data_IF_802007927786
#
_entry.id   IF_802007927786
#
_cell.length_a   1.000
_cell.length_b   1.000
_cell.length_c   1.000
_cell.angle_alpha   90.00
_cell.angle_beta   90.00
_cell.angle_gamma   90.00
#
_symmetry.space_group_name_H-M   'P 1'
#
loop_
_entity.id
_entity.type
_entity.pdbx_description
1 polymer ?
#
# COMPACT_ATOMS: atom_id res chain seq x y z
N UNK A 1 16.82 23.92 20.75
CA UNK A 1 18.13 24.64 20.10
C UNK A 1 18.78 24.09 19.19
N UNK A 2 20.04 24.27 18.14
CA UNK A 2 20.02 23.21 16.92
C UNK A 2 21.62 21.98 17.85
N UNK A 3 21.48 21.09 17.63
CA UNK A 3 22.40 20.04 18.17
C UNK A 3 23.25 20.25 17.05
N UNK A 4 24.59 20.81 17.59
CA UNK A 4 25.65 21.11 17.43
C UNK A 4 27.49 20.83 17.80
N UNK A 5 28.12 19.95 16.72
CA UNK A 5 29.06 19.59 17.49
C UNK A 5 30.43 19.91 16.97
N UNK A 6 32.04 20.08 17.56
CA UNK A 6 32.94 20.10 17.25
C UNK A 6 34.27 19.43 17.92
N UNK A 7 34.70 18.50 16.52
CA UNK A 7 35.86 18.04 17.01
C UNK A 7 37.30 18.15 16.30
N UNK A 8 38.52 17.87 16.74
CA UNK A 8 39.31 17.65 16.55
C UNK A 8 39.60 16.31 16.27
N UNK A 9 40.74 15.64 14.53
CA UNK A 9 41.36 14.57 14.86
C UNK A 9 42.58 14.90 15.86
N UNK A 10 42.78 13.54 15.75
CA UNK A 10 43.89 13.19 16.22
C UNK A 10 44.81 13.58 15.61
N UNK A 11 45.88 13.89 16.37
CA UNK A 11 47.58 14.33 15.59
C UNK A 11 47.60 15.45 14.56
N UNK A 12 46.60 16.38 14.98
CA UNK A 12 46.44 18.09 14.28
C UNK A 12 45.94 17.36 12.64
N UNK A 13 45.54 15.88 12.51
CA UNK A 13 45.06 15.79 10.84
C UNK A 13 43.88 16.75 10.73
N UNK A 14 43.22 17.19 11.14
CA UNK A 14 42.10 18.44 11.02
C UNK A 14 41.18 17.93 12.19
N UNK A 15 39.73 18.67 11.56
CA UNK A 15 38.71 19.24 12.29
C UNK A 15 37.68 18.88 11.69
N UNK A 16 36.23 17.97 12.53
CA UNK A 16 35.23 17.83 12.10
C UNK A 16 33.88 18.98 12.78
N UNK A 17 32.84 19.34 11.78
CA UNK A 17 31.92 20.22 12.72
C UNK A 17 30.59 19.97 12.16
N UNK A 18 29.78 19.58 13.19
CA UNK A 18 28.30 19.35 12.84
C UNK A 18 27.23 20.42 13.35
N UNK A 19 26.24 20.22 12.34
CA UNK A 19 25.09 20.55 13.00
C UNK A 19 23.72 20.12 12.69
N UNK A 20 22.57 19.53 13.58
CA UNK A 20 21.39 18.96 13.27
C UNK A 20 20.11 19.97 13.67
N UNK A 21 19.19 19.54 13.44
CA UNK A 21 17.49 20.26 13.85
C UNK A 21 16.59 19.63 13.40
N UNK A 22 15.44 19.53 13.84
CA UNK A 22 13.94 18.84 13.20
C UNK A 22 13.43 20.06 13.24
N UNK A 23 12.83 19.86 11.97
CA UNK A 23 11.98 20.86 11.52
C UNK A 23 10.30 20.22 12.25
N UNK A 24 9.64 20.78 13.40
CA UNK A 24 8.12 20.61 13.31
C UNK A 24 7.24 20.11 12.56
N UNK A 25 7.54 20.83 11.27
CA UNK A 25 5.90 20.77 9.86
C UNK A 25 7.31 21.00 8.64
N UNK A 26 8.39 20.28 8.55
CA UNK A 26 9.03 20.04 7.28
C UNK A 26 8.06 19.97 5.84
N UNK A 27 7.57 21.00 5.48
CA UNK A 27 7.50 20.59 3.66
C UNK A 27 9.14 20.31 3.19
N UNK A 28 8.41 19.22 2.09
CA UNK A 28 10.20 18.40 2.02
C UNK A 28 11.14 19.60 1.42
N UNK A 29 10.63 20.75 0.70
CA UNK A 29 11.31 21.56 0.00
C UNK A 29 12.39 22.23 0.77
N UNK A 30 12.03 22.84 2.56
CA UNK A 30 13.10 23.54 2.83
C UNK A 30 14.01 21.93 4.04
N UNK A 31 14.20 20.55 3.28
CA UNK A 31 15.28 20.16 4.40
C UNK A 31 16.58 20.25 3.40
N UNK A 32 17.43 20.22 4.21
CA UNK A 32 19.15 20.20 3.55
C UNK A 32 19.83 19.23 4.49
N UNK A 33 20.46 18.61 3.40
CA UNK A 33 21.49 17.65 3.84
C UNK A 33 22.94 17.33 3.26
N UNK A 34 23.56 18.56 4.13
CA UNK A 34 24.79 19.04 3.02
C UNK A 34 25.93 18.50 4.01
N UNK A 35 26.88 17.56 2.91
CA UNK A 35 28.05 17.15 3.79
C UNK A 35 29.32 17.84 2.48
N UNK A 36 30.29 18.20 3.80
CA UNK A 36 31.10 18.52 3.08
C UNK A 36 32.78 17.87 3.04
N UNK A 37 33.70 17.57 2.42
CA UNK A 37 35.35 17.99 2.71
C UNK A 37 36.50 18.63 2.32
N UNK A 38 36.83 19.30 3.51
CA UNK A 38 37.94 20.48 3.07
C UNK A 38 36.73 21.90 1.52
N UNK A 39 35.57 22.11 2.22
CA UNK A 39 34.52 22.59 1.03
C UNK A 39 34.45 22.05 0.39
N UNK A 40 34.58 20.76 -0.30
CA UNK A 40 34.21 20.08 -0.97
C UNK A 40 32.89 19.46 -1.63
N UNK A 41 32.00 19.31 -2.06
CA UNK A 41 30.71 18.74 -1.54
C UNK A 41 30.73 17.51 -1.77
N UNK A 42 30.50 16.16 -0.98
CA UNK A 42 30.35 15.33 -0.78
C UNK A 42 28.88 14.34 -1.14
N UNK A 43 28.74 14.15 -2.02
CA UNK A 43 27.22 14.62 -1.95
C UNK A 43 26.77 12.91 -1.79
N UNK A 44 27.45 12.06 -2.25
CA UNK A 44 27.15 10.06 -2.03
C UNK A 44 27.63 10.15 -0.51
N UNK A 45 28.20 11.01 0.58
CA UNK A 45 28.54 11.03 1.78
C UNK A 45 29.92 10.41 2.23
N UNK A 46 30.07 9.87 2.80
CA UNK A 46 31.18 9.12 3.47
C UNK A 46 31.79 8.35 4.68
N UNK A 47 32.73 8.20 5.13
CA UNK A 47 33.10 7.59 6.50
C UNK A 47 32.68 8.46 7.59
N UNK A 48 32.36 9.79 7.73
CA UNK A 48 32.11 11.05 7.86
C UNK A 48 30.55 10.71 8.45
N UNK A 49 29.86 10.71 7.35
CA UNK A 49 28.35 10.97 7.54
C UNK A 49 27.67 9.85 7.78
N UNK A 50 28.14 8.49 7.83
CA UNK A 50 27.66 7.23 8.48
C UNK A 50 28.29 6.70 9.69
N UNK A 51 28.88 7.36 10.34
CA UNK A 51 29.68 7.47 11.37
C UNK A 51 28.75 8.27 12.70
N UNK A 52 28.84 9.15 11.80
CA UNK A 52 27.81 10.53 12.53
C UNK A 52 26.30 10.16 12.76
N UNK A 53 25.60 9.68 11.47
CA UNK A 53 24.40 8.84 11.23
C UNK A 53 24.42 7.85 12.53
N UNK A 54 25.30 6.90 12.25
CA UNK A 54 24.81 5.36 13.15
C UNK A 54 25.16 6.14 14.66
N UNK A 55 26.28 7.16 14.90
CA UNK A 55 26.35 7.12 16.51
C UNK A 55 24.95 7.91 17.00
N UNK A 56 24.31 8.76 16.29
CA UNK A 56 23.45 9.93 16.80
C UNK A 56 22.12 8.54 16.90
N UNK A 57 22.02 7.67 16.21
CA UNK A 57 20.65 7.15 16.05
C UNK A 57 20.36 6.02 17.07
N UNK A 58 22.33 5.57 17.61
CA UNK A 58 22.73 4.79 18.91
C UNK A 58 22.57 5.53 20.22
N UNK A 59 22.27 6.86 20.23
CA UNK A 59 22.02 8.05 21.28
C UNK A 59 20.70 8.27 21.38
N UNK A 60 20.10 8.27 20.55
CA UNK A 60 18.42 8.39 20.43
C UNK A 60 17.45 7.26 20.81
N UNK A 61 18.42 5.86 20.30
CA UNK A 61 17.64 4.79 21.27
C UNK A 61 18.08 4.60 22.38
N UNK A 62 18.97 4.68 22.44
CA UNK A 62 19.57 4.77 24.20
C UNK A 62 18.89 5.34 25.26
N UNK A 63 19.08 7.19 24.72
CA UNK A 63 17.88 7.38 25.43
C UNK A 63 16.51 7.40 25.25
N UNK A 64 15.95 6.90 24.37
CA UNK A 64 14.83 7.02 24.48
C UNK A 64 13.97 5.35 25.04
N UNK A 65 14.88 4.57 25.07
CA UNK A 65 14.72 3.01 26.07
C UNK A 65 14.79 3.94 27.57
N UNK A 66 15.88 4.63 27.57
CA UNK A 66 16.18 5.11 29.63
C UNK A 66 14.60 6.03 29.84
N UNK A 67 14.23 6.60 28.95
CA UNK A 67 12.70 7.54 29.22
C UNK A 67 11.39 6.56 28.96
N UNK A 68 11.89 5.29 28.24
CA UNK A 68 10.38 4.54 28.21
C UNK A 68 9.58 5.07 27.25
N UNK A 69 10.00 5.38 26.00
CA UNK A 69 9.31 5.54 24.87
C UNK A 69 9.52 4.04 24.25
N UNK A 70 8.48 3.47 23.99
CA UNK A 70 7.87 2.22 23.14
C UNK A 70 8.62 2.49 22.03
N UNK A 71 8.84 1.04 21.37
CA UNK A 71 9.04 1.28 19.97
C UNK A 71 10.23 2.01 19.02
N UNK A 72 11.25 2.38 20.15
CA UNK A 72 12.65 3.43 19.71
C UNK A 72 13.62 2.30 18.72
N UNK A 73 13.77 1.06 19.16
CA UNK A 73 14.54 -0.22 18.19
C UNK A 73 14.05 0.46 16.61
N UNK A 74 12.76 0.45 16.43
CA UNK A 74 12.06 0.53 15.03
C UNK A 74 13.14 2.02 14.31
N UNK A 75 13.87 3.03 14.78
CA UNK A 75 14.28 4.13 14.26
C UNK A 75 15.25 3.56 13.49
N UNK A 76 15.64 3.89 12.27
CA UNK A 76 16.42 3.71 11.55
C UNK A 76 17.38 5.21 10.93
N UNK A 77 18.23 4.87 10.02
CA UNK A 77 19.14 5.78 9.37
C UNK A 77 18.57 6.65 8.26
N UNK A 78 17.69 5.91 7.86
CA UNK A 78 16.17 7.10 6.66
C UNK A 78 15.49 7.58 7.63
N UNK A 79 15.14 7.54 9.03
CA UNK A 79 14.37 8.57 9.79
C UNK A 79 14.64 9.30 10.11
N UNK A 80 15.62 9.58 10.51
CA UNK A 80 16.71 10.96 10.76
C UNK A 80 17.07 11.41 9.51
N UNK A 81 17.20 11.07 8.22
CA UNK A 81 17.86 11.53 7.01
C UNK A 81 17.17 12.38 6.37
N UNK A 82 15.40 11.57 6.47
CA UNK A 82 14.64 12.14 5.69
C UNK A 82 13.91 13.19 6.78
N UNK A 83 13.70 13.12 8.09
CA UNK A 83 13.11 14.45 8.93
C UNK A 83 14.20 15.24 9.96
N UNK A 84 15.70 15.29 9.35
CA UNK A 84 16.10 16.01 9.99
C UNK A 84 16.80 17.46 8.45
N UNK A 85 17.21 18.04 9.41
CA UNK A 85 18.45 19.45 8.14
C UNK A 85 19.78 19.26 9.01
N UNK A 86 20.56 18.52 8.48
CA UNK A 86 22.04 19.09 8.78
C UNK A 86 22.85 19.22 7.52
N UNK A 87 24.02 19.74 9.02
CA UNK A 87 25.29 19.96 7.54
C UNK A 87 26.76 19.68 8.37
N UNK A 88 27.33 18.73 7.89
CA UNK A 88 28.20 18.20 8.24
C UNK A 88 29.84 19.13 7.75
N UNK A 89 30.59 19.37 8.23
CA UNK A 89 32.01 19.91 7.16
C UNK A 89 33.47 19.11 7.91
N UNK A 90 33.70 18.15 7.59
CA UNK A 90 34.90 17.60 7.79
C UNK A 90 36.38 18.53 7.25
N UNK A 91 37.13 18.89 7.56
CA UNK A 91 38.29 19.61 7.23
C UNK A 91 39.66 18.33 7.53
N UNK A 92 40.08 17.91 6.66
CA UNK A 92 41.29 16.78 6.75
C UNK A 92 42.54 16.98 5.99
N UNK A 93 43.62 16.38 6.53
CA UNK A 93 44.81 16.59 6.28
C UNK A 93 44.74 15.29 5.01
N UNK A 94 45.10 15.12 3.64
CA UNK A 94 45.24 14.84 2.93
C UNK A 94 44.18 13.67 2.63
N UNK A 95 43.35 14.31 2.47
CA UNK A 95 41.61 13.15 2.31
C UNK A 95 42.10 12.32 0.97
N UNK A 96 40.97 10.71 1.06
CA UNK A 96 40.94 9.96 0.48
C UNK A 96 39.27 9.84 0.42
N UNK A 97 39.51 9.71 -1.39
CA UNK A 97 37.86 9.64 -1.74
C UNK A 97 37.64 8.40 -2.54
N UNK A 98 36.53 7.90 -2.77
CA UNK A 98 36.26 6.99 -3.74
C UNK A 98 36.29 7.70 -5.07
N UNK A 99 37.14 7.04 -5.79
CA UNK A 99 37.25 7.39 -7.28
C UNK A 99 37.67 8.74 -7.75
N UNK A 100 37.87 9.16 -9.23
CA UNK A 100 38.28 10.58 -9.28
C UNK A 100 36.94 11.76 -8.82
N UNK A 101 36.27 12.07 -8.85
CA UNK A 101 35.00 12.52 -8.49
C UNK A 101 34.61 13.04 -7.21
N UNK A 102 35.62 12.72 -6.51
CA UNK A 102 35.64 12.94 -4.93
C UNK A 102 34.26 13.37 -4.21
N UNK A 103 33.31 12.34 -4.55
CA UNK A 103 32.09 12.78 -4.13
C UNK A 103 31.92 11.59 -2.97
N UNK A 104 32.83 10.89 -2.87
CA UNK A 104 32.26 10.05 -1.41
C UNK A 104 33.91 9.95 -0.59
N UNK A 105 33.69 10.55 0.63
CA UNK A 105 34.91 10.30 1.26
C UNK A 105 34.87 8.70 1.91
N UNK A 106 36.35 8.14 2.14
CA UNK A 106 36.60 7.51 2.71
C UNK A 106 38.17 6.79 2.93
N UNK A 107 37.57 7.34 4.91
CA UNK A 107 38.90 7.08 5.97
C UNK A 107 38.26 6.30 6.89
N UNK A 108 38.49 5.19 7.49
CA UNK A 108 38.40 4.77 8.61
C UNK A 108 38.35 5.71 10.05
N UNK A 109 39.57 6.37 9.73
CA UNK A 109 39.78 6.98 11.08
C UNK A 109 38.95 7.96 11.37
N UNK A 110 38.44 8.27 10.38
CA UNK A 110 37.64 9.73 10.73
C UNK A 110 36.13 9.23 11.18
N UNK A 111 35.65 7.76 10.90
CA UNK A 111 34.82 6.95 11.04
C UNK A 111 34.80 7.02 12.56
N UNK A 112 35.59 6.48 13.38
CA UNK A 112 35.97 6.12 14.92
C UNK A 112 35.52 7.38 15.40
N UNK A 113 36.54 8.40 15.28
CA UNK A 113 36.65 9.62 15.67
C UNK A 113 35.18 10.19 15.95
N UNK A 114 34.49 10.32 14.64
CA UNK A 114 32.87 10.83 14.92
C UNK A 114 32.29 10.13 15.39
N UNK A 115 32.30 8.78 15.07
CA UNK A 115 31.16 8.06 16.14
C UNK A 115 30.89 8.37 17.50
N UNK A 116 32.37 8.22 18.30
CA UNK A 116 32.85 8.42 19.75
C UNK A 116 32.54 9.96 20.14
N UNK A 117 32.75 10.54 19.20
CA UNK A 117 32.23 12.15 19.45
C UNK A 117 31.13 12.26 19.33
N UNK A 118 30.63 12.26 18.55
CA UNK A 118 28.96 12.15 18.01
C UNK A 118 28.03 11.48 19.26
N UNK A 119 28.33 10.35 19.57
CA UNK A 119 28.22 9.99 20.70
C UNK A 119 28.15 10.71 22.17
N UNK A 120 29.22 11.27 22.84
CA UNK A 120 29.47 12.08 23.57
C UNK A 120 28.93 13.18 23.72
N UNK A 121 29.08 13.82 22.59
CA UNK A 121 28.14 15.09 22.14
C UNK A 121 26.19 15.02 22.58
N UNK A 122 25.91 13.67 21.89
CA UNK A 122 24.69 13.69 21.84
C UNK A 122 23.79 12.88 23.29
N UNK A 123 24.56 12.36 23.90
CA UNK A 123 24.65 12.00 25.52
C UNK A 123 24.51 13.03 26.46
N UNK A 124 24.71 14.23 26.07
CA UNK A 124 24.88 15.50 26.55
C UNK A 124 23.88 16.63 26.14
N UNK A 125 23.66 16.69 24.92
CA UNK A 125 22.74 17.21 24.52
C UNK A 125 21.55 16.80 25.22
N UNK A 126 21.13 15.63 24.81
CA UNK A 126 20.24 15.21 25.64
C UNK A 126 19.30 15.13 26.89
N UNK A 127 20.84 14.83 27.43
CA UNK A 127 20.50 14.76 28.89
C UNK A 127 20.16 16.56 29.30
N UNK A 128 20.51 17.51 28.70
CA UNK A 128 20.57 18.90 28.96
C UNK A 128 19.18 19.53 28.88
N UNK A 129 18.23 19.11 27.82
CA UNK A 129 17.32 19.22 26.71
C UNK A 129 16.39 17.98 26.80
N UNK A 130 15.81 17.54 27.72
CA UNK A 130 14.79 16.86 28.00
C UNK A 130 13.54 16.69 27.18
N UNK A 131 13.52 18.17 27.62
CA UNK A 131 11.87 17.67 26.59
C UNK A 131 11.81 18.35 25.33
N UNK A 132 12.85 18.50 24.39
CA UNK A 132 13.45 18.78 23.44
C UNK A 132 13.62 16.79 22.74
N UNK A 133 14.48 16.79 23.50
CA UNK A 133 14.92 14.90 23.49
C UNK A 133 13.56 14.40 23.00
N UNK A 134 12.88 14.32 24.36
CA UNK A 134 11.91 13.41 24.15
C UNK A 134 10.54 13.63 23.61
N UNK A 135 10.52 14.94 22.56
CA UNK A 135 9.60 14.96 21.12
C UNK A 135 10.45 14.74 20.41
N UNK A 136 11.89 14.82 20.08
CA UNK A 136 12.28 14.04 19.15
C UNK A 136 12.71 12.73 18.73
N UNK A 137 12.56 12.18 19.93
CA UNK A 137 12.29 10.75 19.97
C UNK A 137 11.00 10.13 19.34
N UNK A 138 9.99 10.46 20.42
CA UNK A 138 8.33 10.41 20.03
C UNK A 138 8.34 10.74 18.24
N UNK A 139 8.60 11.51 17.89
CA UNK A 139 8.78 11.74 16.37
C UNK A 139 9.01 11.07 15.62
N UNK A 140 10.38 11.04 15.71
CA UNK A 140 11.34 9.79 14.78
C UNK A 140 10.62 8.14 14.94
N UNK A 141 9.84 8.26 15.90
CA UNK A 141 9.25 6.70 16.69
C UNK A 141 7.92 6.82 15.53
N UNK A 142 7.45 7.56 15.16
CA UNK A 142 6.17 7.59 14.94
C UNK A 142 5.69 7.64 13.24
N UNK A 143 7.22 8.31 12.53
CA UNK A 143 7.71 8.30 11.66
C UNK A 143 8.16 6.25 11.29
N UNK A 144 9.10 5.87 12.23
CA UNK A 144 9.31 4.53 12.05
C UNK A 144 7.94 3.88 11.84
N UNK A 145 7.36 3.55 12.44
CA UNK A 145 5.92 3.19 12.80
C UNK A 145 5.27 3.42 11.32
N UNK A 146 4.76 4.60 10.97
CA UNK A 146 3.96 4.87 9.60
C UNK A 146 4.87 3.58 8.25
N UNK A 147 6.24 4.23 8.48
CA UNK A 147 7.08 3.58 7.77
C UNK A 147 6.89 1.80 7.49
N UNK A 148 6.92 1.09 8.89
CA UNK A 148 6.63 -0.02 8.52
C UNK A 148 5.05 -0.77 8.12
N UNK A 149 4.39 0.38 9.21
CA UNK A 149 2.84 -0.28 8.18
C UNK A 149 2.84 0.07 6.68
N UNK A 150 3.34 0.99 6.19
CA UNK A 150 3.77 1.09 4.08
C UNK A 150 4.02 -0.10 3.55
N UNK A 151 5.40 -0.39 4.36
CA UNK A 151 6.09 -1.85 4.36
C UNK A 151 5.18 -2.99 4.40
N UNK A 152 4.25 -3.28 5.59
CA UNK A 152 3.62 -4.16 5.16
C UNK A 152 2.25 -4.07 4.28
N UNK A 153 1.84 -2.64 3.93
CA UNK A 153 0.84 -2.94 3.10
C UNK A 153 1.69 -3.05 1.55
N UNK A 154 2.55 -2.67 1.11
CA UNK A 154 3.17 -3.06 -0.06
C UNK A 154 3.28 -4.65 0.38
N UNK A 155 3.91 -5.32 1.39
CA UNK A 155 4.12 -6.81 1.14
C UNK A 155 2.93 -7.49 1.06
N UNK A 156 2.09 -6.67 1.44
CA UNK A 156 0.14 -7.45 1.34
C UNK A 156 -0.13 -7.32 0.32
N UNK A 157 -0.01 -6.46 -0.77
CA UNK A 157 -0.48 -6.14 -1.76
C UNK A 157 0.48 -7.10 -3.01
N UNK A 158 1.86 -7.01 -2.78
CA UNK A 158 3.02 -7.76 -3.37
C UNK A 158 2.50 -9.17 -3.28
N UNK A 159 2.06 -9.59 -1.99
CA UNK A 159 1.65 -11.21 -2.16
C UNK A 159 0.38 -11.58 -2.45
N UNK A 160 -0.38 -10.53 -2.55
CA UNK A 160 -1.47 -11.00 -3.37
C UNK A 160 -1.28 -10.70 -5.06
N UNK A 161 -0.64 -9.84 -5.48
CA UNK A 161 -0.67 -9.99 -6.85
C UNK A 161 0.40 -11.51 -7.39
N UNK A 162 1.01 -12.20 -5.92
CA UNK A 162 1.86 -13.40 -6.56
C UNK A 162 0.71 -14.49 -6.13
N UNK A 163 -0.30 -14.47 -5.15
CA UNK A 163 -1.32 -15.95 -5.17
C UNK A 163 -2.24 -15.81 -6.46
N UNK A 164 -2.04 -17.06 -7.16
CA UNK A 164 -3.40 -17.67 -7.77
C UNK A 164 -5.08 -17.11 -7.18
N UNK A 165 -5.91 -15.73 -7.72
CA UNK A 165 -6.48 -15.40 -7.14
C UNK A 165 -7.40 -16.37 -6.64
N UNK A 166 -7.95 -16.58 -5.66
CA UNK A 166 -8.73 -17.27 -4.83
C UNK A 166 -9.97 -17.08 -5.18
N UNK A 167 -10.60 -17.90 -6.02
CA UNK A 167 -12.15 -17.45 -6.68
C UNK A 167 -13.02 -18.19 -5.68
N UNK A 168 -13.85 -17.28 -5.48
CA UNK A 168 -15.11 -17.44 -4.01
C UNK A 168 -15.46 -19.19 -4.37
N UNK A 169 -15.62 -20.03 -3.27
CA UNK A 169 -16.45 -21.67 -3.20
C UNK A 169 -17.43 -22.02 -3.90
N UNK A 170 -18.29 -20.43 -4.27
CA UNK A 170 -19.92 -20.69 -4.66
C UNK A 170 -19.15 -20.85 -6.28
N UNK A 171 -18.31 -19.87 -6.61
CA UNK A 171 -18.26 -19.69 -8.20
C UNK A 171 -18.25 -21.01 -9.00
N UNK A 172 -18.67 -21.62 -9.94
CA UNK A 172 -19.05 -21.79 -10.90
C UNK A 172 -18.25 -21.85 -12.12
N UNK A 173 -15.94 -22.01 -12.00
CA UNK A 173 -15.60 -20.79 -13.21
C UNK A 173 -16.19 -21.60 -14.42
N UNK A 174 -15.60 -20.80 -15.60
CA UNK A 174 -15.38 -21.10 -17.20
C UNK A 174 -14.34 -21.78 -17.20
N UNK A 175 -13.48 -22.86 -17.90
CA UNK A 175 -12.19 -23.44 -18.16
C UNK A 175 -11.35 -22.28 -19.28
N UNK A 176 -11.78 -21.39 -19.88
CA UNK A 176 -11.07 -20.33 -20.48
C UNK A 176 -10.71 -19.21 -19.37
N UNK A 177 -9.26 -19.11 -19.88
CA UNK A 177 -9.03 -17.98 -19.12
C UNK A 177 -8.87 -16.54 -19.98
N UNK A 178 -9.10 -16.36 -21.17
CA UNK A 178 -9.17 -15.36 -21.75
C UNK A 178 -10.17 -14.44 -21.52
N UNK A 179 -10.29 -13.76 -20.97
CA UNK A 179 -11.71 -12.56 -20.90
C UNK A 179 -12.49 -12.96 -22.10
N UNK A 180 -11.95 -12.95 -23.16
CA UNK A 180 -12.99 -12.54 -24.54
C UNK A 180 -13.50 -13.82 -24.96
N UNK A 181 -14.97 -13.65 -25.29
CA UNK A 181 -15.97 -14.42 -25.08
C UNK A 181 -16.64 -15.12 -23.68
N UNK A 182 -15.79 -14.54 -22.77
CA UNK A 182 -16.54 -15.57 -21.70
C UNK A 182 -17.24 -14.52 -20.90
N UNK A 183 -18.21 -15.74 -19.98
CA UNK A 183 -19.63 -14.75 -19.22
C UNK A 183 -19.91 -15.15 -18.15
N UNK A 184 -20.28 -14.59 -17.37
CA UNK A 184 -20.40 -15.00 -15.88
C UNK A 184 -22.01 -14.52 -15.46
N UNK A 185 -22.67 -15.75 -15.38
CA UNK A 185 -23.87 -15.74 -14.77
C UNK A 185 -24.01 -15.37 -13.01
N UNK A 186 -24.66 -14.53 -12.99
CA UNK A 186 -25.01 -14.11 -11.38
C UNK A 186 -26.27 -14.39 -11.44
N UNK A 187 -26.85 -15.29 -10.60
CA UNK A 187 -27.98 -16.10 -10.14
C UNK A 187 -28.42 -16.22 -8.91
N UNK A 188 -30.00 -16.15 -8.23
CA UNK A 188 -30.25 -16.53 -7.46
C UNK A 188 -30.73 -17.31 -6.92
N UNK A 189 -29.93 -17.83 -5.82
CA UNK A 189 -29.56 -19.06 -5.30
C UNK A 189 -29.30 -20.20 -5.46
N UNK A 190 -28.79 -21.46 -4.69
CA UNK A 190 -28.06 -22.02 -5.10
C UNK A 190 -28.74 -23.32 -6.15
N UNK A 191 -30.30 -23.02 -5.68
CA UNK A 191 -31.34 -23.50 -7.24
C UNK A 191 -31.00 -23.59 -8.34
N UNK A 192 -30.90 -22.69 -8.63
CA UNK A 192 -30.88 -21.75 -10.22
C UNK A 192 -29.35 -21.68 -10.49
N UNK A 193 -28.39 -21.53 -9.65
CA UNK A 193 -27.31 -21.73 -9.60
C UNK A 193 -26.79 -23.28 -9.93
N UNK A 194 -27.77 -24.47 -9.66
CA UNK A 194 -27.50 -26.08 -9.33
C UNK A 194 -27.96 -25.82 -11.32
N UNK A 195 -29.33 -25.53 -11.26
CA UNK A 195 -29.48 -25.65 -13.02
C UNK A 195 -28.47 -24.65 -14.28
N UNK A 196 -28.49 -23.51 -13.80
CA UNK A 196 -27.46 -23.06 -14.91
C UNK A 196 -26.40 -23.74 -14.81
N UNK A 197 -25.48 -24.41 -13.69
CA UNK A 197 -24.11 -25.10 -14.20
C UNK A 197 -23.89 -26.36 -14.99
N UNK A 198 -25.53 -26.79 -14.46
CA UNK A 198 -25.56 -28.16 -15.61
C UNK A 198 -25.66 -27.68 -16.72
N UNK A 199 -26.55 -26.69 -17.38
CA UNK A 199 -26.91 -25.90 -18.75
C UNK A 199 -25.65 -25.27 -19.51
N UNK A 200 -24.74 -24.72 -18.66
CA UNK A 200 -23.79 -23.61 -19.43
C UNK A 200 -23.14 -24.59 -20.14
N UNK A 201 -22.58 -23.98 -21.26
CA UNK A 201 -20.94 -24.23 -21.90
C UNK A 201 -19.88 -24.00 -21.02
N UNK A 202 -19.29 -25.32 -20.39
CA UNK A 202 -18.33 -25.23 -19.36
C UNK A 202 -17.13 -24.31 -19.56
N UNK A 203 -16.82 -24.21 -21.20
CA UNK A 203 -16.03 -23.15 -21.66
C UNK A 203 -15.83 -22.04 -21.63
N UNK A 204 -16.51 -21.11 -21.93
CA UNK A 204 -16.94 -19.76 -22.10
C UNK A 204 -18.03 -19.25 -20.99
N UNK A 205 -18.68 -19.92 -19.93
CA UNK A 205 -19.85 -19.25 -18.81
C UNK A 205 -19.16 -19.72 -17.68
N UNK A 206 -19.63 -19.06 -16.81
CA UNK A 206 -19.20 -18.89 -15.56
C UNK A 206 -20.20 -19.23 -14.51
N UNK A 207 -20.69 -19.49 -13.28
CA UNK A 207 -22.08 -19.57 -12.97
C UNK A 207 -22.13 -18.75 -11.08
N UNK A 208 -22.56 -17.61 -10.71
CA UNK A 208 -22.08 -17.26 -9.47
C UNK A 208 -23.46 -17.35 -8.80
N UNK A 209 -24.05 -18.11 -7.90
CA UNK A 209 -24.92 -18.07 -7.22
C UNK A 209 -24.63 -17.32 -5.76
N UNK A 210 -26.10 -16.03 -6.46
CA UNK A 210 -25.68 -15.18 -4.89
C UNK A 210 -26.83 -15.55 -3.93
N UNK A 211 -26.72 -15.98 -2.32
CA UNK A 211 -27.40 -16.20 -1.29
C UNK A 211 -28.33 -15.05 -0.64
N UNK A 212 -29.69 -15.15 -0.71
CA UNK A 212 -30.68 -14.02 0.18
C UNK A 212 -30.96 -13.11 -0.31
N UNK A 213 -31.01 -11.79 0.02
CA UNK A 213 -31.31 -10.31 -0.15
C UNK A 213 -29.87 -9.54 -0.58
N UNK A 214 -29.11 -9.00 -1.28
CA UNK A 214 -28.25 -7.99 -1.69
C UNK A 214 -28.45 -7.19 -0.96
N UNK A 215 -27.28 -6.53 -0.41
CA UNK A 215 -27.35 -5.34 0.24
C UNK A 215 -27.42 -4.13 -0.06
N UNK A 216 -28.17 -3.09 0.03
CA UNK A 216 -28.35 -2.07 -0.39
C UNK A 216 -27.44 -0.87 -0.15
N UNK A 217 -26.49 -0.97 -1.35
CA UNK A 217 -25.11 0.11 -1.15
C UNK A 217 -25.42 1.12 -1.08
N UNK A 218 -26.88 1.63 -1.90
CA UNK A 218 -27.13 3.13 -1.58
C UNK A 218 -27.29 3.55 -0.40
N UNK A 219 -28.08 3.04 0.81
CA UNK A 219 -27.49 3.52 2.19
C UNK A 219 -26.50 2.63 3.30
N UNK A 220 -25.79 1.64 2.86
CA UNK A 220 -25.14 1.36 3.36
C UNK A 220 -23.40 2.09 3.85
N UNK A 221 -22.67 1.86 4.95
CA UNK A 221 -21.96 2.39 5.07
C UNK A 221 -20.91 1.67 4.45
N UNK A 222 -19.34 2.03 4.13
CA UNK A 222 -18.34 1.13 3.80
C UNK A 222 -17.76 0.73 4.37
N UNK A 223 -18.06 0.39 5.65
CA UNK A 223 -17.71 -0.93 6.58
C UNK A 223 -18.90 -2.04 6.31
N UNK A 224 -20.08 -1.48 6.18
CA UNK A 224 -21.03 -2.18 5.63
C UNK A 224 -20.34 -3.22 4.54
N UNK A 225 -20.51 -2.32 3.33
CA UNK A 225 -19.95 -3.00 2.10
C UNK A 225 -18.77 -3.84 2.32
N UNK A 226 -17.91 -3.69 3.26
CA UNK A 226 -16.63 -4.25 3.40
C UNK A 226 -16.66 -5.61 3.95
N UNK A 227 -17.85 -5.30 4.84
CA UNK A 227 -18.10 -6.57 5.53
C UNK A 227 -19.28 -7.71 4.80
N UNK A 228 -19.99 -7.14 3.63
CA UNK A 228 -20.67 -8.22 3.22
C UNK A 228 -20.01 -9.45 2.57
N UNK A 229 -20.58 -10.50 2.87
CA UNK A 229 -19.77 -11.60 1.63
C UNK A 229 -20.19 -12.26 0.46
N UNK A 230 -21.17 -11.35 0.08
CA UNK A 230 -22.01 -12.22 -0.99
C UNK A 230 -21.16 -10.63 -1.95
N UNK A 231 -21.05 -9.34 -1.48
CA UNK A 231 -20.18 -8.30 -2.31
C UNK A 231 -18.81 -8.91 -2.94
N UNK A 232 -18.17 -9.10 -1.37
CA UNK A 232 -16.26 -10.12 -1.45
C UNK A 232 -16.58 -10.96 -2.71
N UNK A 233 -17.22 -11.90 -2.17
CA UNK A 233 -17.31 -13.02 -3.51
C UNK A 233 -17.05 -12.42 -5.24
N UNK A 234 -18.34 -11.48 -5.34
CA UNK A 234 -18.59 -10.75 -6.58
C UNK A 234 -17.05 -10.49 -6.96
N UNK A 235 -16.89 -9.42 -6.10
CA UNK A 235 -15.68 -8.69 -6.49
C UNK A 235 -14.63 -9.53 -6.76
N UNK A 236 -14.42 -10.39 -5.94
CA UNK A 236 -13.37 -11.64 -6.22
C UNK A 236 -13.72 -12.65 -7.07
N UNK A 237 -14.78 -12.14 -7.92
CA UNK A 237 -14.94 -13.20 -8.99
C UNK A 237 -14.50 -12.81 -10.50
N UNK A 238 -15.14 -11.12 -10.38
CA UNK A 238 -14.68 -10.09 -11.46
C UNK A 238 -13.20 -10.06 -11.42
N UNK A 239 -12.63 -9.32 -10.34
CA UNK A 239 -11.13 -9.33 -10.27
C UNK A 239 -10.46 -7.87 -10.59
N UNK A 240 -11.44 -7.33 -11.24
CA UNK A 240 -10.90 -5.91 -11.55
C UNK A 240 -10.82 -4.77 -10.47
N UNK A 241 -11.21 -4.97 -9.29
CA UNK A 241 -11.24 -4.34 -8.17
C UNK A 241 -12.18 -3.32 -8.21
N UNK A 242 -12.85 -2.26 -7.28
CA UNK A 242 -14.17 -1.22 -7.36
C UNK A 242 -13.25 0.26 -6.91
N UNK A 243 -13.99 1.04 -7.36
CA UNK A 243 -13.86 2.68 -7.54
C UNK A 243 -12.97 3.45 -8.20
N UNK A 244 -11.74 3.59 -7.30
CA UNK A 244 -10.69 4.20 -7.41
C UNK A 244 -9.62 3.29 -8.11
N UNK A 245 -9.73 2.17 -7.59
CA UNK A 245 -9.32 0.74 -7.82
C UNK A 245 -9.71 0.03 -9.11
N UNK A 246 -10.18 0.18 -9.78
CA UNK A 246 -11.00 -0.26 -10.63
C UNK A 246 -10.14 -0.19 -11.79
N UNK A 247 -9.77 -1.29 -12.24
CA UNK A 247 -8.68 -2.30 -13.27
C UNK A 247 -9.50 -2.74 -14.47
N UNK A 248 -9.50 -2.56 -15.89
CA UNK A 248 -10.29 -2.61 -16.53
C UNK A 248 -9.75 -3.92 -17.12
N UNK A 249 -7.82 -3.88 -17.34
CA UNK A 249 -7.41 -5.46 -18.11
C UNK A 249 -7.56 -6.53 -16.65
N UNK A 250 -7.79 -6.57 -15.67
CA UNK A 250 -7.94 -7.04 -14.85
C UNK A 250 -9.54 -8.08 -14.53
N UNK A 251 -10.28 -7.43 -15.86
CA UNK A 251 -11.84 -8.10 -15.37
C UNK A 251 -11.50 -9.90 -16.02
N UNK A 252 -12.31 -10.66 -15.56
CA UNK A 252 -12.05 -11.78 -15.60
C UNK A 252 -13.21 -12.13 -16.76
N UNK A 253 -13.93 -11.43 -16.93
CA UNK A 253 -15.42 -11.84 -17.73
C UNK A 253 -15.60 -10.90 -18.98
N UNK A 254 -15.63 -10.97 -20.10
CA UNK A 254 -16.25 -9.97 -21.34
C UNK A 254 -17.37 -9.64 -20.68
N UNK A 255 -18.89 -10.55 -20.06
CA UNK A 255 -20.28 -10.10 -20.02
C UNK A 255 -20.18 -10.49 -18.86
N UNK A 256 -20.97 -9.73 -18.03
CA UNK A 256 -21.80 -9.94 -16.65
C UNK A 256 -23.15 -9.80 -16.80
N UNK A 257 -23.79 -10.83 -16.63
CA UNK A 257 -25.15 -11.50 -16.86
C UNK A 257 -25.71 -11.58 -15.73
N UNK A 258 -26.86 -10.30 -14.94
CA UNK A 258 -27.71 -10.29 -14.09
C UNK A 258 -29.25 -11.59 -14.28
N UNK A 259 -29.22 -12.92 -14.13
CA UNK A 259 -30.39 -13.76 -14.08
C UNK A 259 -30.91 -13.54 -12.73
N UNK A 260 -31.57 -13.39 -13.15
CA UNK A 260 -32.90 -13.35 -11.72
C UNK A 260 -34.05 -14.05 -12.26
N UNK A 261 -35.43 -14.39 -11.47
CA UNK A 261 -36.25 -14.71 -11.94
C UNK A 261 -37.54 -13.80 -12.38
N UNK A 262 -38.14 -14.14 -13.37
CA UNK A 262 -39.16 -12.85 -13.69
C UNK A 262 -40.19 -12.33 -12.59
N UNK A 263 -40.04 -12.81 -11.34
CA UNK A 263 -40.81 -11.95 -10.06
C UNK A 263 -40.43 -10.38 -9.44
N UNK A 264 -41.33 -10.20 -8.28
CA UNK A 264 -41.04 -9.23 -7.58
C UNK A 264 -40.23 -9.48 -6.75
N UNK A 265 -39.52 -10.55 -6.26
CA UNK A 265 -38.03 -10.56 -5.29
C UNK A 265 -36.83 -10.32 -6.52
N UNK A 266 -37.52 -11.35 -7.77
CA UNK A 266 -36.19 -11.35 -8.81
C UNK A 266 -35.88 -10.18 -9.15
N UNK A 267 -36.84 -9.34 -9.51
CA UNK A 267 -36.51 -7.72 -10.06
C UNK A 267 -36.03 -6.86 -8.71
N UNK A 268 -36.31 -7.13 -7.83
CA UNK A 268 -35.96 -6.34 -6.54
C UNK A 268 -34.37 -6.62 -6.36
N UNK A 269 -33.72 -7.91 -6.36
CA UNK A 269 -32.31 -8.19 -6.53
C UNK A 269 -31.70 -7.92 -6.88
N UNK A 270 -32.28 -8.05 -8.80
CA UNK A 270 -31.47 -7.33 -10.02
C UNK A 270 -31.38 -5.85 -9.75
N UNK A 271 -32.65 -5.19 -9.21
CA UNK A 271 -32.49 -3.60 -9.06
C UNK A 271 -31.06 -3.50 -8.01
N UNK A 272 -31.29 -4.03 -6.89
CA UNK A 272 -29.97 -3.77 -5.97
C UNK A 272 -28.59 -4.32 -6.22
N UNK A 273 -28.45 -5.33 -7.16
CA UNK A 273 -27.23 -5.39 -8.33
C UNK A 273 -26.55 -4.25 -9.09
N UNK A 274 -27.84 -3.77 -10.02
CA UNK A 274 -28.11 -2.70 -10.79
C UNK A 274 -27.33 -1.42 -9.74
N UNK A 275 -27.92 -1.41 -8.63
CA UNK A 275 -27.09 -0.14 -7.90
C UNK A 275 -25.95 -0.26 -7.54
N UNK A 276 -25.14 -1.53 -6.86
CA UNK A 276 -23.79 -1.67 -6.87
C UNK A 276 -23.04 -1.64 -8.30
N UNK A 277 -23.39 -2.33 -8.93
CA UNK A 277 -22.61 -1.80 -10.14
C UNK A 277 -22.44 -0.49 -11.06
N UNK A 278 -23.61 0.44 -10.57
CA UNK A 278 -23.57 1.62 -10.82
C UNK A 278 -22.86 2.22 -10.04
N UNK A 279 -22.65 2.40 -8.66
CA UNK A 279 -22.39 2.94 -7.84
C UNK A 279 -20.64 2.68 -7.71
N UNK A 280 -20.21 1.02 -7.35
CA UNK A 280 -18.81 0.99 -7.28
C UNK A 280 -17.82 0.72 -8.29
N UNK A 281 -19.08 -0.07 -9.76
CA UNK A 281 -18.13 0.18 -11.34
C UNK A 281 -19.10 0.83 -12.13
N UNK A 282 -18.96 1.85 -12.21
CA UNK A 282 -19.55 2.32 -13.47
C UNK A 282 -18.90 2.60 -14.36
N UNK A 283 -17.45 2.62 -14.52
CA UNK A 283 -16.63 1.77 -15.84
C UNK A 283 -17.27 1.03 -16.21
N UNK A 284 -17.36 -0.58 -15.57
CA UNK A 284 -18.26 -1.55 -16.48
C UNK A 284 -19.00 -1.37 -17.08
N UNK A 285 -19.69 -0.23 -16.42
CA UNK A 285 -21.21 -0.33 -17.28
C UNK A 285 -20.70 0.40 -18.50
N UNK A 286 -20.26 1.50 -18.32
CA UNK A 286 -19.94 2.63 -19.61
C UNK A 286 -18.77 1.67 -20.71
N UNK A 287 -18.36 0.47 -20.64
CA UNK A 287 -17.91 -0.03 -21.38
C UNK A 287 -18.43 -1.14 -22.00
N UNK A 288 -19.99 -1.27 -21.46
CA UNK A 288 -20.76 -2.17 -21.84
C UNK A 288 -20.12 -3.79 -21.63
N UNK A 289 -20.22 -3.77 -20.06
CA UNK A 289 -20.03 -5.10 -19.84
C UNK A 289 -21.40 -6.32 -19.40
N UNK A 290 -22.15 -5.10 -18.63
CA UNK A 290 -22.92 -5.44 -17.61
C UNK A 290 -24.58 -5.48 -18.40
N UNK A 291 -24.86 -7.01 -18.15
CA UNK A 291 -26.32 -7.46 -19.12
C UNK A 291 -27.57 -7.70 -18.00
N UNK A 292 -28.64 -7.92 -18.28
CA UNK A 292 -29.67 -8.46 -17.57
C UNK A 292 -30.05 -9.23 -18.71
N UNK A 293 -29.95 -11.02 -18.00
CA UNK A 293 -31.13 -11.55 -18.68
C UNK A 293 -32.65 -11.53 -19.20
N UNK A 294 -33.41 -11.73 -19.95
CA UNK A 294 -34.53 -11.92 -20.29
C UNK A 294 -35.22 -13.41 -20.66
N UNK A 295 -35.47 -13.96 -19.61
CA UNK A 295 -35.57 -15.24 -19.89
C UNK A 295 -37.18 -15.16 -20.70
N UNK A 296 -37.95 -16.40 -21.25
CA UNK A 296 -39.27 -15.99 -21.75
C UNK A 296 -40.40 -16.32 -20.89
N UNK A 297 -40.94 -14.92 -20.83
CA UNK A 297 -42.64 -15.58 -19.11
C UNK A 297 -43.50 -16.84 -19.56
N UNK A 298 -43.67 -17.12 -21.04
CA UNK A 298 -44.47 -18.19 -21.31
C UNK A 298 -43.98 -19.19 -22.06
N UNK A 299 -44.09 -20.30 -21.98
CA UNK A 299 -43.99 -21.57 -22.72
C UNK A 299 -45.42 -21.91 -23.31
N UNK A 300 -46.06 -22.03 -24.40
CA UNK A 300 -46.54 -22.45 -25.28
C UNK A 300 -46.72 -23.65 -25.78
N UNK A 301 -47.61 -24.47 -25.46
CA UNK A 301 -47.19 -26.41 -25.90
C UNK A 301 -48.24 -26.58 -26.48
N UNK A 302 -48.09 -27.46 -27.91
CA UNK A 302 -49.01 -27.46 -28.08
C UNK A 302 -49.02 -28.82 -29.28
N UNK A 303 -49.67 -30.07 -28.46
CA UNK A 303 -49.02 -31.45 -29.50
C UNK A 303 -47.56 -31.34 -28.94
N UNK A 304 -46.76 -31.77 -29.79
CA UNK A 304 -45.26 -32.22 -29.84
C UNK A 304 -44.45 -30.24 -30.52
N UNK A 305 -45.23 -29.56 -30.74
CA UNK A 305 -44.81 -27.92 -30.91
C UNK A 305 -44.74 -26.95 -29.55
N UNK A 306 -43.32 -26.87 -29.26
CA UNK A 306 -43.60 -25.97 -28.22
C UNK A 306 -42.78 -24.66 -28.68
N UNK A 307 -43.60 -23.40 -28.46
CA UNK A 307 -42.79 -21.75 -28.31
C UNK A 307 -42.62 -21.77 -27.26
N UNK A 308 -41.89 -20.38 -27.20
CA UNK A 308 -41.56 -19.37 -25.89
C UNK A 308 -41.91 -18.23 -26.88
N UNK A 309 -42.74 -17.60 -25.23
CA UNK A 309 -42.78 -15.92 -25.80
C UNK A 309 -42.32 -14.93 -24.81
N UNK A 310 -42.25 -14.03 -24.98
CA UNK A 310 -41.54 -12.85 -24.05
C UNK A 310 -42.29 -11.94 -23.34
N UNK A 311 -43.57 -11.91 -23.84
CA UNK A 311 -44.79 -10.70 -23.65
C UNK A 311 -45.80 -11.73 -23.29
N UNK A 312 -46.84 -10.83 -23.17
CA UNK A 312 -48.60 -11.18 -22.76
C UNK A 312 -48.97 -11.22 -24.37
#
# INVERSE_FOLDING_TARGET
EPFYGKVKLPGDHGTIEWVISWLENSNTKLLFKDSFCNTVPTPEGGSHEIAFKSALIRSLKSYGSLINVKDCSLISSEDIAENSCFLLSAFVRNPQFFGQTKNKLTMPEIARTMENSTKDYSDIWLSKNPKDAKKIVSYLVEIALQRKRAKEEKLLNQKASARKIRLPGKLSDCTRMDPKGTEVFIVEGDSAGGSAKQARNRETQAVLPLKGKILNVANASTAKLLANQELQDLNQALGCGTGNQYEEKKLRYEKIIIMTDADVDGAHIASLLMTYFYRELPKLIENGHLYLAAPPLYRITKKDIIRYAHDE
#
